data_IF_181909278656
#
_entry.id   IF_181909278656
#
_cell.length_a   1.000
_cell.length_b   1.000
_cell.length_c   1.000
_cell.angle_alpha   90.00
_cell.angle_beta   90.00
_cell.angle_gamma   90.00
#
_symmetry.space_group_name_H-M   'P 1'
#
loop_
_entity.id
_entity.type
_entity.pdbx_description
1 polymer ?
#
# COMPACT_ATOMS: atom_id res chain seq x y z
N UNK A 1 -8.33 -7.18 -12.42
CA UNK A 1 -7.49 -5.82 -12.67
C UNK A 1 -7.26 -4.81 -11.42
N UNK A 2 -8.55 -4.73 -10.66
CA UNK A 2 -8.00 -3.78 -9.70
C UNK A 2 -6.47 -3.77 -8.98
N UNK A 3 -6.24 -5.01 -8.60
CA UNK A 3 -5.11 -5.34 -7.86
C UNK A 3 -4.01 -4.94 -8.21
N UNK A 4 -3.41 -4.36 -10.13
CA UNK A 4 -2.03 -3.95 -9.98
C UNK A 4 -2.53 -2.61 -10.47
N UNK A 5 -3.31 -2.17 -10.49
CA UNK A 5 -3.34 -0.35 -9.96
C UNK A 5 -3.21 -0.27 -8.57
N UNK A 6 -3.73 -0.39 -7.51
CA UNK A 6 -3.23 -0.18 -5.79
C UNK A 6 -2.21 -0.41 -5.85
N UNK A 7 -1.81 -1.59 -5.99
CA UNK A 7 -0.07 -1.91 -5.69
C UNK A 7 0.99 -0.89 -6.36
N UNK A 8 0.60 -0.49 -7.55
CA UNK A 8 1.47 0.64 -7.92
C UNK A 8 1.87 1.49 -6.86
N UNK A 9 -0.09 1.87 -6.65
CA UNK A 9 -0.08 3.20 -5.73
C UNK A 9 0.35 3.24 -4.83
N UNK A 10 0.29 2.08 -4.22
CA UNK A 10 0.77 2.05 -2.91
C UNK A 10 2.33 1.86 -3.05
N UNK A 11 3.37 2.14 -3.93
CA UNK A 11 4.32 2.21 -4.37
C UNK A 11 4.86 3.28 -4.67
N UNK A 12 3.59 4.23 -5.48
CA UNK A 12 4.04 5.45 -4.86
C UNK A 12 3.74 6.46 -3.55
N UNK A 13 2.52 6.23 -2.76
CA UNK A 13 2.58 6.15 -1.46
C UNK A 13 3.97 6.01 -0.28
N UNK A 14 4.51 4.93 -1.27
CA UNK A 14 5.41 4.30 -0.10
C UNK A 14 7.06 5.15 -0.26
N UNK A 15 7.18 6.11 -1.46
CA UNK A 15 8.41 6.67 -2.09
C UNK A 15 8.16 8.42 -1.75
N UNK A 16 6.62 9.08 -1.87
CA UNK A 16 6.51 9.75 -1.08
C UNK A 16 5.57 9.97 -0.23
N UNK A 17 5.71 11.20 -0.12
CA UNK A 17 4.60 12.31 1.07
C UNK A 17 3.33 12.26 0.52
N UNK A 18 2.69 11.32 1.23
CA UNK A 18 1.03 11.78 0.76
C UNK A 18 0.45 12.88 0.45
N UNK A 19 1.17 13.85 1.25
CA UNK A 19 0.45 15.25 0.59
C UNK A 19 0.85 15.80 -0.55
N UNK A 20 2.20 15.36 -1.01
CA UNK A 20 3.02 15.48 -2.12
C UNK A 20 2.55 15.02 -3.30
N UNK A 21 2.10 13.80 -3.40
CA UNK A 21 1.20 13.32 -4.84
C UNK A 21 -0.07 13.58 -5.07
N UNK A 22 -0.14 14.74 -6.24
CA UNK A 22 -1.48 14.79 -6.52
C UNK A 22 -2.24 12.99 -7.47
N UNK A 23 -3.35 13.71 -7.79
CA UNK A 23 -4.50 12.93 -8.99
C UNK A 23 -3.88 12.86 -10.03
N UNK A 24 -2.58 13.97 -10.35
CA UNK A 24 -2.13 14.25 -11.61
C UNK A 24 -1.24 12.97 -11.63
N UNK A 25 -0.21 13.06 -10.50
CA UNK A 25 0.96 12.76 -10.21
C UNK A 25 0.44 11.48 -10.62
N UNK A 26 -0.38 10.63 -10.27
CA UNK A 26 -1.08 9.15 -10.23
C UNK A 26 -1.51 8.70 -11.42
N UNK A 27 -1.96 9.72 -11.97
CA UNK A 27 -2.47 9.24 -13.54
C UNK A 27 -1.53 9.13 -14.45
N UNK A 28 -0.41 10.22 -13.72
CA UNK A 28 0.89 10.15 -15.19
C UNK A 28 1.75 8.89 -14.89
N UNK A 29 2.13 8.22 -13.45
CA UNK A 29 3.06 7.43 -12.83
C UNK A 29 2.28 6.31 -13.35
N UNK A 30 0.83 5.97 -14.00
CA UNK A 30 0.11 4.55 -13.93
C UNK A 30 0.11 4.60 -15.82
N UNK A 31 0.10 5.94 -16.39
CA UNK A 31 0.46 5.94 -17.78
C UNK A 31 -0.99 6.23 -18.01
N UNK A 32 -2.16 6.33 -17.42
CA UNK A 32 -3.49 6.37 -17.52
C UNK A 32 -4.32 8.11 -17.53
N UNK A 33 -5.24 8.04 -18.49
CA UNK A 33 -6.03 9.66 -18.45
C UNK A 33 -6.39 10.01 -16.81
N UNK A 34 -6.36 10.88 -16.73
CA UNK A 34 -6.69 11.81 -15.51
C UNK A 34 -8.73 11.25 -15.21
N UNK A 35 -9.45 11.35 -16.37
CA UNK A 35 -10.35 10.85 -16.33
C UNK A 35 -10.82 9.57 -15.88
N UNK A 36 -9.88 8.71 -16.40
CA UNK A 36 -9.93 7.11 -15.98
C UNK A 36 -9.81 6.67 -14.57
N UNK A 37 -8.37 7.87 -14.53
CA UNK A 37 -8.47 7.85 -12.61
C UNK A 37 -9.51 7.92 -11.74
N UNK A 38 -10.33 8.92 -11.90
CA UNK A 38 -11.40 9.17 -11.63
C UNK A 38 -12.70 8.36 -11.03
N UNK A 39 -12.62 8.03 -12.28
CA UNK A 39 -13.66 6.78 -11.93
C UNK A 39 -13.47 5.95 -11.26
N UNK A 40 -12.33 5.37 -11.17
CA UNK A 40 -11.59 4.45 -10.12
C UNK A 40 -11.91 4.58 -8.66
N UNK A 41 -11.33 6.14 -8.85
CA UNK A 41 -10.50 6.78 -7.44
C UNK A 41 -11.41 7.84 -7.59
N UNK A 42 -12.63 8.33 -6.48
CA UNK A 42 -13.34 9.78 -6.93
C UNK A 42 -12.32 10.23 -5.65
N UNK A 43 -11.88 10.67 -5.60
CA UNK A 43 -10.87 11.61 -4.67
C UNK A 43 -9.53 10.33 -4.14
N UNK A 44 -8.71 11.20 -3.59
CA UNK A 44 -6.91 11.07 -3.49
C UNK A 44 -7.79 10.59 -2.25
N UNK A 45 -8.27 10.72 -1.18
CA UNK A 45 -8.76 9.85 -0.10
C UNK A 45 -9.28 8.98 0.08
N UNK A 46 -10.42 8.85 -1.16
CA UNK A 46 -11.16 7.60 -1.23
C UNK A 46 -10.00 6.55 -1.75
N UNK A 47 -9.03 7.29 -2.71
CA UNK A 47 -7.74 6.40 -3.02
C UNK A 47 -6.90 5.79 -1.92
N UNK A 48 -6.47 6.54 -1.39
CA UNK A 48 -5.46 6.17 0.15
C UNK A 48 -6.60 5.08 1.08
N UNK A 49 -7.57 4.98 1.24
CA UNK A 49 -8.73 3.88 1.63
C UNK A 49 -8.38 2.96 1.23
N UNK A 50 -8.71 3.08 -0.45
CA UNK A 50 -8.64 1.72 -1.14
C UNK A 50 -7.27 0.79 -0.64
N UNK A 51 -6.18 1.56 -0.80
CA UNK A 51 -4.93 1.52 -1.03
C UNK A 51 -4.12 0.65 0.96
N UNK A 52 -5.36 1.94 1.79
CA UNK A 52 -4.80 1.02 3.02
C UNK A 52 -5.79 -0.52 2.86
N UNK A 53 -6.65 -0.62 2.71
CA UNK A 53 -6.84 -1.91 2.78
C UNK A 53 -6.44 -3.10 1.90
N UNK A 54 -5.79 -2.73 0.56
CA UNK A 54 -5.19 -3.56 0.36
C UNK A 54 -3.97 -4.17 0.68
N UNK A 55 -2.93 -2.68 1.42
CA UNK A 55 -1.75 -3.14 2.38
C UNK A 55 -2.30 -4.00 3.44
N UNK A 56 -3.37 -3.45 3.91
CA UNK A 56 -4.03 -4.41 5.25
C UNK A 56 -4.30 -5.94 5.21
N UNK A 57 -4.83 -6.37 3.27
CA UNK A 57 -4.87 -7.44 3.36
C UNK A 57 -3.45 -8.42 3.26
N UNK A 58 -2.42 -7.92 2.72
CA UNK A 58 -1.23 -8.56 2.30
C UNK A 58 -0.75 -8.54 3.78
N UNK A 59 -0.64 -7.78 4.65
CA UNK A 59 -0.28 -7.70 5.46
C UNK A 59 -1.10 -9.14 6.44
N UNK A 60 -2.17 -8.97 6.47
CA UNK A 60 -3.05 -9.99 7.20
C UNK A 60 -2.67 -11.25 6.47
N UNK A 61 -2.40 -11.82 5.05
CA UNK A 61 -1.74 -12.77 4.61
C UNK A 61 -0.59 -13.26 4.73
N UNK A 62 0.10 -12.18 5.45
CA UNK A 62 1.74 -12.50 5.33
C UNK A 62 1.54 -13.01 7.29
N UNK A 63 0.85 -12.65 7.62
CA UNK A 63 0.71 -12.91 9.51
C UNK A 63 0.30 -14.41 9.62
N UNK A 64 -0.96 -14.80 8.70
CA UNK A 64 -1.39 -16.09 8.50
C UNK A 64 -0.29 -17.34 8.22
N UNK A 65 0.92 -17.38 7.13
CA UNK A 65 1.69 -17.84 6.88
C UNK A 65 2.95 -17.39 7.98
N UNK A 66 3.00 -16.38 8.49
CA UNK A 66 4.08 -16.41 9.40
C UNK A 66 3.85 -17.22 10.85
N UNK A 67 2.23 -17.16 11.07
CA UNK A 67 1.66 -17.55 12.33
C UNK A 67 1.61 -19.55 12.09
N UNK A 68 1.70 -20.05 10.49
CA UNK A 68 1.92 -21.70 10.15
C UNK A 68 3.15 -21.98 10.80
N UNK A 69 4.03 -21.05 11.22
CA UNK A 69 5.30 -21.33 11.83
C UNK A 69 5.71 -21.75 13.12
N UNK A 70 6.23 -22.79 13.26
CA UNK A 70 6.17 -23.43 14.91
C UNK A 70 7.22 -22.38 15.65
N UNK A 71 8.15 -22.15 15.17
CA UNK A 71 9.63 -21.05 15.72
C UNK A 71 9.28 -19.76 16.36
N UNK A 72 8.86 -19.35 17.25
CA UNK A 72 8.46 -18.17 18.05
C UNK A 72 9.60 -17.12 17.40
N UNK A 73 10.95 -17.24 17.39
CA UNK A 73 11.78 -16.38 17.15
C UNK A 73 11.52 -16.25 15.16
N UNK A 74 10.84 -16.98 14.61
CA UNK A 74 10.76 -16.64 13.31
C UNK A 74 9.88 -15.71 12.77
N UNK A 75 8.93 -16.07 14.03
CA UNK A 75 7.42 -15.03 13.88
C UNK A 75 7.80 -14.03 14.50
N UNK A 76 9.02 -13.52 15.47
CA UNK A 76 8.90 -12.50 16.28
C UNK A 76 10.22 -11.68 14.89
N UNK A 77 10.88 -12.20 14.34
CA UNK A 77 11.66 -11.85 13.72
C UNK A 77 11.03 -10.97 12.49
N UNK A 78 10.06 -11.91 11.89
CA UNK A 78 9.01 -11.78 10.74
C UNK A 78 8.18 -10.46 11.38
N UNK A 79 7.46 -10.75 12.63
CA UNK A 79 6.59 -8.98 12.94
C UNK A 79 7.53 -7.53 12.67
N UNK A 80 8.60 -8.00 12.85
CA UNK A 80 9.57 -6.86 13.26
C UNK A 80 9.89 -6.36 11.71
N UNK A 81 10.14 -7.60 10.78
CA UNK A 81 11.21 -7.35 9.86
C UNK A 81 10.28 -6.61 8.24
N UNK A 82 8.67 -7.22 8.38
CA UNK A 82 7.74 -6.46 7.38
C UNK A 82 7.76 -5.61 7.46
N UNK A 83 7.79 -4.86 9.05
CA UNK A 83 7.61 -2.84 9.34
C UNK A 83 8.88 -2.24 8.24
N UNK A 84 9.92 -3.00 8.67
CA UNK A 84 11.53 -2.39 7.78
C UNK A 84 11.57 -2.45 6.21
N UNK A 85 11.03 -3.78 5.36
CA UNK A 85 11.55 -4.27 4.68
C UNK A 85 10.86 -4.46 3.34
N UNK A 86 9.12 -4.27 3.68
CA UNK A 86 8.41 -4.36 2.68
C UNK A 86 7.49 -2.84 2.26
N UNK A 87 7.19 -2.65 1.46
CA UNK A 87 6.57 -1.20 0.49
C UNK A 87 4.80 -1.39 1.56
N UNK A 88 5.17 -1.06 2.90
CA UNK A 88 3.74 -1.53 3.55
C UNK A 88 3.02 -0.40 4.13
N UNK A 89 2.05 -0.31 4.77
CA UNK A 89 1.21 0.93 4.58
C UNK A 89 1.90 1.75 6.22
N UNK A 90 2.65 0.86 6.77
CA UNK A 90 3.10 1.86 8.34
C UNK A 90 3.72 3.09 7.60
N UNK A 91 4.91 3.07 6.74
CA UNK A 91 5.18 3.85 6.61
C UNK A 91 4.37 5.42 6.20
N UNK A 92 3.49 4.88 5.24
CA UNK A 92 1.83 5.72 4.70
C UNK A 92 1.87 6.80 5.76
N UNK A 93 1.06 5.89 6.75
CA UNK A 93 0.40 6.04 8.21
C UNK A 93 1.11 7.30 9.05
N UNK A 94 2.33 6.72 9.15
CA UNK A 94 3.43 7.26 9.99
C UNK A 94 4.19 8.89 9.42
N UNK A 95 3.90 8.72 8.13
CA UNK A 95 4.13 10.20 7.87
C UNK A 95 3.45 11.49 8.20
N UNK A 96 3.93 12.31 8.89
CA UNK A 96 3.13 13.68 9.59
C UNK A 96 2.73 14.76 8.27
#
# INVERSE_FOLDING_TARGET
MTNNITEKIESLFWENTFSDVSMDDVALSLGMKKASLYYHFPSKEAMLVEVINYSYDKYRAYLIDLFEKDKIEEIVTGLITYSIKEKNLFSIISQK
#
